data_IF_832692097045
#
_entry.id   IF_832692097045
#
_cell.length_a   1.000
_cell.length_b   1.000
_cell.length_c   1.000
_cell.angle_alpha   90.00
_cell.angle_beta   90.00
_cell.angle_gamma   90.00
#
_symmetry.space_group_name_H-M   'P 1'
#
loop_
_entity.id
_entity.type
_entity.pdbx_description
1 polymer ?
#
# COMPACT_ATOMS: atom_id res chain seq x y z
N UNK A 1 -10.34 -19.09 -1.64
CA UNK A 1 -10.94 -17.93 -0.58
C UNK A 1 -11.59 -16.81 -0.61
N UNK A 2 -10.91 -15.95 -1.43
CA UNK A 2 -11.62 -14.37 -1.84
C UNK A 2 -12.85 -14.11 -2.78
N UNK A 3 -12.77 -15.00 -3.61
CA UNK A 3 -14.30 -15.27 -4.19
C UNK A 3 -15.35 -15.59 -3.81
N UNK A 4 -15.13 -16.50 -2.88
CA UNK A 4 -15.57 -16.97 -2.07
C UNK A 4 -16.78 -16.01 -0.79
N UNK A 5 -15.64 -15.39 -0.16
CA UNK A 5 -16.22 -14.05 0.35
C UNK A 5 -16.75 -12.81 -0.17
N UNK A 6 -16.84 -12.90 -1.24
CA UNK A 6 -17.64 -11.51 -2.71
C UNK A 6 -16.72 -10.45 -2.57
N UNK A 7 -15.63 -11.03 -2.72
CA UNK A 7 -14.56 -10.02 -3.02
C UNK A 7 -14.40 -9.34 -4.81
N UNK A 8 -14.18 -8.45 -5.12
CA UNK A 8 -13.89 -7.68 -6.44
C UNK A 8 -12.36 -8.35 -7.56
N UNK A 9 -11.10 -8.31 -6.42
CA UNK A 9 -9.98 -8.05 -6.29
C UNK A 9 -8.80 -8.68 -5.23
N UNK A 10 -7.51 -8.68 -5.63
CA UNK A 10 -6.67 -9.54 -4.54
C UNK A 10 -5.39 -8.57 -5.00
N UNK A 11 -4.91 -8.46 -3.74
CA UNK A 11 -3.41 -7.96 -3.70
C UNK A 11 -2.85 -9.35 -3.89
N UNK A 12 -1.75 -9.38 -4.29
CA UNK A 12 -0.52 -10.30 -4.42
C UNK A 12 1.16 -9.71 -4.05
N UNK A 13 1.34 -11.01 -2.48
CA UNK A 13 2.72 -10.94 -2.19
C UNK A 13 3.74 -11.25 -3.34
N UNK A 14 4.38 -10.58 -3.99
CA UNK A 14 5.45 -10.30 -4.76
C UNK A 14 6.43 -10.65 -3.93
N UNK A 15 6.57 -10.72 -2.58
CA UNK A 15 8.33 -10.35 -1.68
C UNK A 15 7.97 -12.16 -0.76
N UNK A 16 7.05 -12.23 -0.51
CA UNK A 16 6.69 -13.35 0.56
C UNK A 16 6.48 -14.83 -0.53
N UNK A 17 4.79 -14.93 -0.90
CA UNK A 17 4.21 -16.00 -1.50
C UNK A 17 5.08 -16.31 -3.30
N UNK A 18 4.78 -14.92 -4.29
CA UNK A 18 4.88 -14.90 -5.49
C UNK A 18 5.88 -14.50 -6.01
N UNK A 19 7.30 -14.39 -5.56
CA UNK A 19 8.60 -13.96 -6.33
C UNK A 19 8.91 -13.81 -7.40
N UNK A 20 8.71 -12.73 -8.53
CA UNK A 20 8.97 -12.30 -9.58
C UNK A 20 9.86 -13.05 -10.37
N UNK A 21 11.13 -13.24 -9.45
CA UNK A 21 12.60 -13.77 -10.39
C UNK A 21 11.81 -15.76 -9.85
N UNK A 22 11.25 -16.30 -9.63
CA UNK A 22 10.70 -17.52 -9.23
C UNK A 22 9.32 -18.08 -10.66
N UNK A 23 9.15 -16.72 -11.31
CA UNK A 23 7.61 -17.33 -11.84
C UNK A 23 7.99 -17.17 -13.04
N UNK A 24 7.72 -18.01 -14.24
CA UNK A 24 7.47 -18.26 -15.48
C UNK A 24 6.80 -17.03 -16.14
N UNK A 25 6.99 -16.89 -17.33
CA UNK A 25 5.90 -15.89 -18.40
C UNK A 25 4.65 -17.52 -18.49
N UNK A 26 4.44 -18.42 -18.22
CA UNK A 26 3.49 -19.51 -18.32
C UNK A 26 2.77 -19.46 -17.04
N UNK A 27 3.68 -19.49 -15.85
CA UNK A 27 3.30 -19.52 -14.61
C UNK A 27 2.01 -18.15 -14.06
N UNK A 28 2.91 -16.66 -14.94
CA UNK A 28 1.70 -15.43 -14.47
C UNK A 28 0.54 -15.50 -15.08
N UNK A 29 0.82 -16.29 -16.77
CA UNK A 29 -0.66 -16.37 -17.89
C UNK A 29 -1.62 -17.34 -16.99
N UNK A 30 -1.08 -18.63 -16.44
CA UNK A 30 -1.88 -19.28 -15.73
C UNK A 30 -2.35 -18.62 -14.07
N UNK A 31 -1.90 -17.86 -13.14
CA UNK A 31 -2.43 -17.11 -12.45
C UNK A 31 -3.66 -16.10 -12.77
N UNK A 32 -2.75 -15.29 -14.19
CA UNK A 32 -4.04 -14.46 -14.06
C UNK A 32 -5.49 -14.97 -14.87
N UNK A 33 -4.91 -16.65 -15.54
CA UNK A 33 -6.21 -16.90 -15.98
C UNK A 33 -7.13 -17.61 -14.90
N UNK A 34 -6.58 -17.87 -13.55
CA UNK A 34 -7.16 -18.47 -12.48
C UNK A 34 -7.81 -17.57 -11.77
N UNK A 35 -7.20 -16.52 -11.71
CA UNK A 35 -8.12 -15.27 -11.45
C UNK A 35 -9.48 -15.04 -11.96
N UNK A 36 -9.23 -14.98 -13.82
CA UNK A 36 -9.82 -14.35 -14.72
C UNK A 36 -11.16 -15.68 -14.43
N UNK A 37 -11.37 -16.48 -14.14
CA UNK A 37 -12.17 -18.13 -13.99
C UNK A 37 -12.93 -17.63 -12.77
N UNK A 38 -12.27 -17.40 -11.84
CA UNK A 38 -12.80 -16.75 -10.29
C UNK A 38 -13.23 -15.39 -10.35
N UNK A 39 -13.15 -14.49 -11.28
CA UNK A 39 -13.79 -13.33 -11.31
C UNK A 39 -13.51 -11.82 -10.56
N UNK A 40 -12.09 -12.60 -10.26
CA UNK A 40 -10.99 -11.38 -9.43
C UNK A 40 -9.94 -10.78 -10.22
N UNK A 41 -9.97 -9.86 -9.97
CA UNK A 41 -8.86 -8.53 -10.55
C UNK A 41 -7.52 -8.71 -9.30
N UNK A 42 -6.68 -8.28 -10.16
CA UNK A 42 -5.55 -7.70 -9.56
C UNK A 42 -5.72 -6.21 -9.24
N UNK A 43 -5.73 -6.06 -7.42
CA UNK A 43 -5.67 -4.41 -7.49
C UNK A 43 -4.32 -3.78 -7.00
N UNK A 44 -3.43 -4.65 -6.14
CA UNK A 44 -2.15 -3.88 -6.22
C UNK A 44 -1.02 -5.20 -6.15
N UNK A 45 0.16 -4.80 -6.23
CA UNK A 45 1.24 -5.91 -5.89
C UNK A 45 1.64 -5.42 -4.54
N UNK A 46 1.79 -6.19 -3.95
CA UNK A 46 2.57 -5.80 -2.50
C UNK A 46 4.35 -6.25 -2.68
N UNK A 47 5.25 -5.47 -2.23
CA UNK A 47 6.57 -5.93 -2.60
C UNK A 47 7.11 -5.29 -1.14
N UNK A 48 6.75 -5.62 -0.21
CA UNK A 48 7.36 -4.65 1.73
C UNK A 48 8.89 -5.27 1.71
N UNK A 49 9.66 -4.31 1.85
CA UNK A 49 11.18 -4.16 1.54
C UNK A 49 11.13 -4.06 3.26
N UNK A 50 11.91 -4.50 3.63
CA UNK A 50 12.66 -4.63 5.57
C UNK A 50 13.40 -3.12 5.71
N UNK A 51 13.99 -2.38 4.90
CA UNK A 51 14.96 -1.26 4.82
C UNK A 51 14.03 -0.23 3.66
N UNK A 52 14.36 0.63 3.98
CA UNK A 52 14.07 2.22 3.48
C UNK A 52 14.88 2.41 2.63
N UNK A 53 13.89 3.26 1.12
CA UNK A 53 15.08 3.67 -0.07
C UNK A 53 16.21 4.30 0.33
N UNK A 54 16.52 5.26 1.51
CA UNK A 54 17.12 6.03 2.01
C UNK A 54 18.38 4.88 2.60
N UNK A 55 18.68 3.98 2.79
CA UNK A 55 20.06 3.16 3.40
C UNK A 55 20.72 2.28 2.66
N UNK A 56 21.77 2.77 1.95
CA UNK A 56 22.79 1.89 1.35
C UNK A 56 22.99 0.06 1.31
N UNK A 57 22.71 -0.04 2.55
CA UNK A 57 22.74 -1.64 2.63
C UNK A 57 22.17 -2.64 1.95
N UNK A 58 22.67 -3.61 0.51
CA UNK A 58 21.39 -3.86 -0.80
C UNK A 58 20.47 -3.33 -1.10
N UNK A 59 20.67 -1.73 -1.03
CA UNK A 59 19.89 -0.93 -1.96
C UNK A 59 19.80 -1.10 -3.27
N UNK A 60 20.84 -1.59 -4.22
CA UNK A 60 20.50 -1.90 -5.87
C UNK A 60 19.76 -2.98 -5.15
N UNK A 61 19.41 -4.27 -5.02
CA UNK A 61 19.17 -5.21 -5.11
C UNK A 61 17.25 -5.22 -4.36
N UNK A 62 16.90 -4.06 -3.60
CA UNK A 62 16.01 -3.58 -3.17
C UNK A 62 15.08 -2.85 -4.30
N UNK A 63 16.06 -2.14 -5.18
CA UNK A 63 15.80 -1.48 -6.10
C UNK A 63 15.35 -1.86 -7.40
N UNK A 64 16.10 -2.83 -7.33
CA UNK A 64 16.02 -3.90 -8.54
C UNK A 64 14.66 -4.78 -8.41
N UNK A 65 14.21 -5.39 -6.97
CA UNK A 65 13.42 -6.59 -6.96
C UNK A 65 11.63 -5.23 -6.90
N UNK A 66 12.19 -4.15 -7.09
CA UNK A 66 10.90 -3.25 -6.78
C UNK A 66 10.90 -3.18 -8.13
N UNK A 67 11.70 -2.87 -9.43
CA UNK A 67 11.32 -2.97 -10.02
C UNK A 67 10.54 -4.22 -11.19
N UNK A 68 11.58 -5.05 -10.81
CA UNK A 68 10.59 -6.92 -10.76
C UNK A 68 8.83 -6.65 -10.18
N UNK A 69 8.79 -6.43 -9.05
CA UNK A 69 7.14 -6.07 -8.94
C UNK A 69 6.53 -5.30 -9.79
N UNK A 70 6.89 -4.01 -10.09
CA UNK A 70 6.62 -3.16 -10.87
C UNK A 70 5.60 -4.06 -12.24
N UNK A 71 7.32 -4.82 -12.77
CA UNK A 71 6.68 -5.24 -14.57
C UNK A 71 5.47 -6.63 -13.72
N UNK A 72 5.93 -6.94 -12.90
CA UNK A 72 4.48 -7.91 -12.51
C UNK A 72 2.75 -7.79 -11.91
N UNK A 73 3.33 -6.26 -11.86
CA UNK A 73 1.73 -5.84 -11.23
C UNK A 73 1.51 -5.56 -12.59
N UNK A 74 2.17 -4.71 -13.98
CA UNK A 74 1.73 -4.29 -15.26
C UNK A 74 1.26 -5.89 -16.01
N UNK A 75 1.73 -6.86 -15.88
CA UNK A 75 1.54 -8.33 -16.55
C UNK A 75 0.79 -8.91 -16.26
N UNK A 76 -0.13 -8.47 -14.59
CA UNK A 76 -0.90 -8.99 -14.03
C UNK A 76 -2.38 -7.97 -14.43
N UNK A 77 -2.35 -7.15 -14.57
CA UNK A 77 -2.70 -5.88 -15.07
C UNK A 77 -3.23 -4.75 -13.78
N UNK A 78 -2.25 -5.03 -12.69
CA UNK A 78 -2.42 -3.97 -11.73
C UNK A 78 -1.37 -2.57 -11.77
N UNK A 79 -2.03 -1.33 -11.47
CA UNK A 79 -1.29 -0.34 -11.54
C UNK A 79 -0.54 0.17 -10.33
N UNK A 80 -0.30 -0.41 -9.77
CA UNK A 80 -0.11 -0.23 -8.18
C UNK A 80 1.10 -1.15 -7.10
N UNK A 81 1.96 -1.02 -6.89
CA UNK A 81 2.64 -1.80 -6.07
C UNK A 81 3.24 -0.43 -4.79
N UNK A 82 2.51 -1.44 -3.77
CA UNK A 82 2.79 -1.35 -2.28
C UNK A 82 3.99 -1.70 -1.77
N UNK A 83 4.84 -0.29 -1.34
CA UNK A 83 5.71 -0.53 -0.27
C UNK A 83 6.04 0.38 0.86
N UNK A 84 7.30 0.11 2.08
CA UNK A 84 7.68 1.37 2.47
C UNK A 84 8.73 1.89 2.00
N UNK A 85 8.60 3.57 2.01
CA UNK A 85 9.78 3.91 1.46
C UNK A 85 10.86 3.82 2.59
N UNK A 86 10.63 3.92 3.67
CA UNK A 86 11.69 4.13 4.98
C UNK A 86 10.81 5.45 5.64
N UNK A 87 12.23 5.13 6.69
CA UNK A 87 12.43 7.09 7.77
C UNK A 87 12.49 7.53 6.75
N UNK A 88 11.54 8.60 6.47
CA UNK A 88 11.76 10.24 6.13
C UNK A 88 12.67 11.23 7.34
N UNK A 89 13.44 11.36 6.64
CA UNK A 89 14.27 12.49 7.42
C UNK A 89 13.53 13.48 7.72
N UNK A 90 13.96 14.32 9.30
CA UNK A 90 13.51 15.16 9.29
C UNK A 90 13.37 16.63 8.62
N UNK A 91 14.54 16.58 8.54
CA UNK A 91 15.12 18.23 7.64
C UNK A 91 15.08 17.60 6.09
N UNK A 92 14.44 18.38 5.33
CA UNK A 92 14.97 18.06 3.77
C UNK A 92 16.12 18.74 3.38
N UNK A 93 17.31 17.84 3.73
CA UNK A 93 18.43 18.02 3.19
C UNK A 93 19.27 16.86 4.04
N UNK A 94 20.44 16.38 3.84
CA UNK A 94 21.51 16.00 3.82
C UNK A 94 21.61 14.38 2.94
N UNK A 95 22.84 13.28 2.98
CA UNK A 95 22.68 11.97 2.00
C UNK A 95 21.72 11.51 1.89
N UNK A 96 20.80 11.05 3.24
CA UNK A 96 19.61 10.16 3.21
C UNK A 96 18.57 10.48 3.19
N UNK A 97 18.26 12.29 2.94
CA UNK A 97 16.60 12.85 2.04
C UNK A 97 17.53 12.80 0.50
N UNK A 98 18.93 12.90 0.04
CA UNK A 98 18.97 12.95 -1.27
C UNK A 98 19.23 11.77 -1.89
N UNK A 99 19.52 10.97 -0.96
CA UNK A 99 19.24 9.43 -1.49
C UNK A 99 18.04 9.12 -1.85
N UNK A 100 17.07 8.87 -0.99
CA UNK A 100 15.51 9.13 -0.83
C UNK A 100 14.61 9.33 -2.19
N UNK A 101 15.16 11.07 -2.43
CA UNK A 101 14.80 11.71 -3.57
C UNK A 101 15.29 10.63 -4.80
N UNK A 102 16.36 10.44 -5.14
CA UNK A 102 17.08 9.99 -6.08
C UNK A 102 16.47 8.77 -6.70
N UNK A 103 16.19 7.98 -5.73
CA UNK A 103 15.67 6.56 -5.68
C UNK A 103 14.52 6.71 -6.09
N UNK A 104 13.50 7.42 -5.09
CA UNK A 104 12.15 7.07 -5.63
C UNK A 104 11.90 8.18 -6.95
N UNK A 105 12.48 9.45 -7.22
CA UNK A 105 12.28 9.70 -8.83
C UNK A 105 13.05 8.69 -9.42
N UNK A 106 13.63 7.51 -9.51
CA UNK A 106 14.02 6.83 -10.13
C UNK A 106 13.07 5.71 -10.67
N UNK A 107 12.34 5.37 -9.76
CA UNK A 107 11.21 4.12 -9.27
C UNK A 107 10.11 4.76 -10.17
N UNK A 108 9.90 6.14 -9.92
CA UNK A 108 8.85 6.62 -10.75
C UNK A 108 9.14 6.67 -12.06
N UNK A 109 10.23 7.72 -12.52
CA UNK A 109 10.54 7.09 -14.01
C UNK A 109 10.05 5.85 -14.55
N UNK A 110 10.56 4.71 -13.88
CA UNK A 110 10.36 3.15 -13.99
C UNK A 110 8.52 3.13 -14.24
N UNK A 111 8.20 3.85 -13.28
CA UNK A 111 6.37 3.58 -13.33
C UNK A 111 6.24 4.37 -14.23
N UNK A 112 6.37 5.50 -14.92
CA UNK A 112 5.67 5.69 -15.96
C UNK A 112 5.88 5.58 -17.15
N UNK A 113 7.36 4.48 -16.97
CA UNK A 113 7.43 3.95 -18.82
C UNK A 113 6.75 2.78 -18.74
N UNK A 114 6.30 2.14 -17.55
CA UNK A 114 5.68 0.66 -17.99
C UNK A 114 3.98 0.27 -17.20
N UNK A 115 3.38 2.02 -16.32
CA UNK A 115 2.22 2.08 -16.15
C UNK A 115 1.87 0.96 -15.04
N UNK A 116 2.88 1.14 -14.16
CA UNK A 116 2.78 0.67 -12.59
C UNK A 116 3.65 1.30 -11.41
N UNK A 117 2.95 1.99 -11.12
CA UNK A 117 3.39 2.67 -9.64
C UNK A 117 3.66 2.24 -8.43
N UNK A 118 5.33 2.64 -8.07
CA UNK A 118 4.86 2.63 -6.70
C UNK A 118 3.84 3.64 -5.57
N UNK A 119 3.61 2.84 -4.68
CA UNK A 119 2.87 3.90 -3.87
C UNK A 119 2.97 3.68 -2.32
N UNK A 120 3.88 4.57 -1.60
CA UNK A 120 4.16 4.66 -0.63
C UNK A 120 3.00 4.04 0.34
N UNK A 121 3.40 3.18 1.21
CA UNK A 121 2.53 2.87 2.39
C UNK A 121 2.88 3.87 3.72
N UNK A 122 1.67 4.47 4.22
CA UNK A 122 1.18 5.42 4.99
C UNK A 122 1.34 4.23 6.32
N UNK A 123 1.88 5.06 8.01
CA UNK A 123 1.41 4.61 8.90
C UNK A 123 2.60 4.37 9.29
N UNK A 124 4.21 4.66 9.32
CA UNK A 124 5.18 4.61 9.82
C UNK A 124 6.04 6.51 9.98
N UNK A 125 5.33 7.16 9.03
CA UNK A 125 5.24 8.35 8.91
C UNK A 125 4.85 9.30 8.98
N UNK A 126 4.35 10.53 9.34
CA UNK A 126 2.86 11.12 9.78
C UNK A 126 3.06 12.07 8.13
N UNK A 127 2.08 12.04 7.80
CA UNK A 127 1.27 12.45 6.93
C UNK A 127 2.10 13.81 6.64
N UNK A 128 2.71 14.48 7.43
CA UNK A 128 3.24 15.95 6.88
C UNK A 128 4.53 15.52 6.36
N UNK A 129 5.26 14.26 7.25
CA UNK A 129 6.74 14.35 6.65
C UNK A 129 6.44 13.56 5.02
N UNK A 130 5.17 12.48 5.10
CA UNK A 130 5.19 12.41 3.45
C UNK A 130 4.85 13.20 2.24
N UNK A 131 3.76 14.25 2.99
CA UNK A 131 3.56 15.10 1.99
C UNK A 131 4.74 16.44 1.43
N UNK A 132 5.87 16.67 2.51
CA UNK A 132 6.87 17.25 2.52
C UNK A 132 7.82 15.95 1.44
N UNK A 133 7.82 15.08 1.32
CA UNK A 133 8.82 14.24 0.48
C UNK A 133 8.03 13.82 -0.91
N UNK A 134 6.53 13.77 -0.92
CA UNK A 134 6.23 14.01 -1.91
C UNK A 134 6.04 15.68 -2.65
N UNK A 135 6.15 16.44 -2.23
CA UNK A 135 6.40 18.20 -2.90
C UNK A 135 8.01 18.42 -3.15
N UNK A 136 8.71 17.48 -2.80
CA UNK A 136 10.08 17.86 -3.01
C UNK A 136 10.64 16.81 -4.26
N UNK A 137 9.62 15.63 -4.71
CA UNK A 137 9.53 14.24 -5.57
C UNK A 137 9.47 15.44 -7.26
N UNK A 138 9.84 15.09 -8.18
CA UNK A 138 9.32 15.48 -9.46
C UNK A 138 8.07 14.96 -9.62
N UNK A 139 7.21 15.39 -10.28
CA UNK A 139 6.07 15.18 -10.97
C UNK A 139 5.69 13.62 -11.08
N UNK A 140 4.84 13.05 -10.51
CA UNK A 140 4.40 11.79 -10.59
C UNK A 140 4.88 10.87 -10.30
N UNK A 141 6.13 10.95 -9.68
CA UNK A 141 7.16 10.08 -9.36
C UNK A 141 6.90 8.65 -8.20
N UNK A 142 5.93 9.04 -7.58
CA UNK A 142 4.66 7.69 -6.74
C UNK A 142 3.37 8.48 -6.11
N UNK A 143 2.92 7.37 -5.96
CA UNK A 143 1.81 7.48 -5.18
C UNK A 143 1.74 7.22 -3.75
N UNK A 144 0.72 7.41 -3.10
CA UNK A 144 0.34 6.79 -1.60
C UNK A 144 -0.61 5.82 -1.79
N UNK A 145 -0.08 4.62 -0.69
CA UNK A 145 -1.18 3.38 -0.68
C UNK A 145 -1.39 4.21 1.28
N UNK A 146 -3.08 4.88 1.80
CA UNK A 146 -3.41 4.52 2.96
C UNK A 146 -4.06 3.65 2.94
N UNK A 147 -3.00 3.48 4.93
CA UNK A 147 -3.56 2.41 5.74
C UNK A 147 -4.09 3.32 7.16
N UNK A 148 -5.06 2.93 7.28
CA UNK A 148 -5.84 4.05 7.96
C UNK A 148 -5.42 3.43 9.70
N UNK A 149 -5.83 2.18 9.26
CA UNK A 149 -5.23 1.05 11.08
C UNK A 149 -4.10 1.80 11.35
N UNK A 150 -3.22 1.24 10.20
CA UNK A 150 -1.43 1.55 10.77
C UNK A 150 -1.25 3.38 11.39
N UNK A 151 -1.81 4.53 10.59
CA UNK A 151 -1.87 5.80 11.29
C UNK A 151 -2.47 5.31 12.10
N UNK A 152 -3.81 5.54 12.66
CA UNK A 152 -4.20 5.38 14.21
C UNK A 152 -3.35 5.08 15.29
N UNK A 153 -2.81 3.49 14.69
CA UNK A 153 -1.76 2.64 15.61
C UNK A 153 -0.46 3.39 16.01
N UNK A 154 -0.11 4.22 15.30
CA UNK A 154 0.97 5.24 14.91
C UNK A 154 0.54 6.74 15.93
N UNK A 155 -0.72 7.54 16.20
CA UNK A 155 -0.88 7.98 16.91
C UNK A 155 -1.44 9.01 15.60
N UNK A 156 -1.76 8.97 13.87
CA UNK A 156 -1.84 9.77 13.47
C UNK A 156 -3.14 9.37 12.82
N UNK A 157 -3.83 10.53 11.89
CA UNK A 157 -5.33 11.14 11.54
C UNK A 157 -5.33 10.78 10.52
N UNK A 158 -5.95 9.41 9.81
CA UNK A 158 -6.47 9.37 8.65
C UNK A 158 -7.35 10.24 7.68
N UNK A 159 -7.83 11.20 8.34
CA UNK A 159 -8.01 12.00 8.04
C UNK A 159 -8.04 13.51 7.50
N UNK A 160 -6.47 14.21 8.20
CA UNK A 160 -5.49 14.36 7.96
C UNK A 160 -4.43 13.91 7.25
N UNK A 161 -4.35 12.19 7.36
CA UNK A 161 -3.48 12.07 5.46
C UNK A 161 -4.80 12.24 4.42
N UNK A 162 -5.69 11.74 4.18
CA UNK A 162 -6.47 12.30 3.20
C UNK A 162 -6.60 13.75 2.80
N UNK A 163 -6.69 14.54 3.53
CA UNK A 163 -6.85 16.31 3.48
C UNK A 163 -5.40 15.95 2.51
N UNK A 164 -4.01 16.28 3.15
CA UNK A 164 -2.82 16.48 2.45
C UNK A 164 -2.49 15.61 1.61
N UNK A 165 -2.98 14.29 1.15
CA UNK A 165 -2.50 13.65 0.64
C UNK A 165 -3.60 13.07 -1.00
N UNK A 166 -4.68 13.42 -0.48
CA UNK A 166 -5.45 13.10 -1.48
C UNK A 166 -5.20 12.60 -2.87
N UNK A 167 -4.57 13.77 -3.46
CA UNK A 167 -4.81 13.75 -4.80
C UNK A 167 -3.23 12.69 -5.33
N UNK A 168 -2.71 12.08 -4.65
CA UNK A 168 -1.66 11.35 -4.79
C UNK A 168 -1.97 9.64 -4.30
N UNK A 169 -3.06 9.72 -3.53
CA UNK A 169 -3.83 8.33 -3.28
C UNK A 169 -3.55 7.49 -4.51
N UNK A 170 -3.17 6.61 -4.35
CA UNK A 170 -3.56 5.32 -5.71
C UNK A 170 -4.38 4.12 -5.33
N UNK A 171 -3.85 3.67 -3.72
CA UNK A 171 -4.30 2.64 -2.94
C UNK A 171 -4.87 2.81 -1.63
N UNK A 172 -5.95 2.24 -1.31
CA UNK A 172 -6.16 2.15 0.46
C UNK A 172 -6.26 0.65 1.01
N UNK A 173 -5.23 0.28 1.72
CA UNK A 173 -5.38 -0.90 2.84
C UNK A 173 -6.67 -0.66 3.98
N UNK A 174 -7.50 -1.32 3.51
CA UNK A 174 -8.59 -1.07 4.70
C UNK A 174 -8.07 -2.15 5.95
N UNK A 175 -7.81 -1.22 6.99
CA UNK A 175 -7.31 -2.05 8.30
C UNK A 175 -7.67 -1.16 9.45
N UNK A 176 -7.79 -1.54 10.21
CA UNK A 176 -8.47 -0.79 12.10
C UNK A 176 -7.66 -0.89 13.02
N UNK A 177 -7.40 -0.27 13.93
CA UNK A 177 -6.34 -0.26 15.01
C UNK A 177 -6.85 1.03 16.11
N UNK A 178 -6.22 0.36 16.95
CA UNK A 178 -6.41 1.16 18.31
C UNK A 178 -5.64 1.59 18.61
N UNK A 179 -4.97 2.91 19.17
CA UNK A 179 -3.44 3.33 19.90
C UNK A 179 -4.04 3.31 21.26
N UNK A 180 -3.04 2.85 22.06
CA UNK A 180 -2.39 2.46 23.11
C UNK A 180 -2.21 3.42 23.92
N UNK A 181 -2.38 4.67 24.29
CA UNK A 181 -1.76 5.48 25.49
C UNK A 181 -0.88 5.35 26.26
N UNK A 182 -1.25 3.68 26.88
CA UNK A 182 -0.35 3.27 27.95
C UNK A 182 0.53 2.96 27.73
N UNK A 183 0.47 2.34 26.49
CA UNK A 183 1.86 1.03 26.27
C UNK A 183 2.45 1.89 24.82
N UNK A 184 2.10 2.87 24.23
CA UNK A 184 2.75 3.43 23.09
C UNK A 184 2.81 2.75 21.94
N UNK A 185 2.26 0.99 22.16
CA UNK A 185 1.77 0.63 20.97
C UNK A 185 0.09 0.71 20.48
N UNK A 186 0.41 0.67 18.94
CA UNK A 186 -1.04 0.57 18.62
C UNK A 186 -1.28 -1.20 18.34
N UNK A 187 -3.04 -1.52 18.76
CA UNK A 187 -3.12 -3.28 17.99
C UNK A 187 -4.09 -2.93 17.00
N UNK A 188 -4.04 -3.62 16.27
CA UNK A 188 -4.55 -4.17 15.14
C UNK A 188 -6.06 -4.64 15.63
N UNK A 189 -6.70 -4.13 14.84
CA UNK A 189 -8.27 -5.01 15.68
C UNK A 189 -9.24 -5.42 14.57
N UNK A 190 -10.06 -5.99 14.39
CA UNK A 190 -11.06 -6.50 13.09
C UNK A 190 -11.87 -5.01 12.36
N UNK A 191 -11.78 -5.07 11.55
CA UNK A 191 -12.34 -3.63 11.00
C UNK A 191 -13.61 -3.34 11.46
N UNK A 192 -13.79 -2.01 11.42
CA UNK A 192 -15.16 -1.54 12.28
C UNK A 192 -15.73 -1.62 13.61
N UNK A 193 -13.93 -2.04 14.24
CA UNK A 193 -13.86 -1.83 15.69
C UNK A 193 -12.79 -1.77 16.50
N UNK A 194 -12.07 -0.53 15.67
CA UNK A 194 -11.18 0.41 16.12
C UNK A 194 -11.36 1.56 15.84
N UNK A 195 -10.35 2.80 15.97
CA UNK A 195 -11.07 4.01 16.22
C UNK A 195 -10.65 4.68 15.01
N UNK A 196 -10.68 3.68 13.43
CA UNK A 196 -11.07 4.42 12.33
C UNK A 196 -12.59 4.53 11.91
N UNK A 197 -12.91 6.28 11.80
CA UNK A 197 -14.34 6.21 10.82
C UNK A 197 -13.95 5.79 9.77
N UNK A 198 -14.68 4.97 9.63
CA UNK A 198 -14.63 4.60 8.06
C UNK A 198 -15.85 5.13 7.33
N UNK A 199 -17.18 5.43 7.33
CA UNK A 199 -17.82 6.54 6.97
C UNK A 199 -16.85 7.95 6.84
N UNK A 200 -16.67 8.40 7.23
CA UNK A 200 -16.10 9.68 7.52
C UNK A 200 -14.76 9.73 6.19
N UNK A 201 -13.75 8.46 6.53
CA UNK A 201 -12.80 8.22 5.77
C UNK A 201 -13.22 8.24 4.10
N UNK A 202 -14.64 7.05 3.88
CA UNK A 202 -14.81 7.01 2.64
C UNK A 202 -15.23 8.48 1.81
N UNK A 203 -16.13 9.08 2.73
CA UNK A 203 -16.78 10.07 1.90
C UNK A 203 -15.32 11.45 1.63
N UNK A 204 -13.96 11.44 2.34
CA UNK A 204 -13.09 12.34 1.98
C UNK A 204 -12.35 11.60 1.27
N UNK A 205 -12.05 10.75 0.73
CA UNK A 205 -11.45 9.94 -0.41
C UNK A 205 -12.41 10.29 -1.05
N UNK A 206 -13.95 10.15 -1.20
CA UNK A 206 -14.43 10.32 -2.41
C UNK A 206 -14.48 11.47 -2.78
N UNK A 207 -14.46 12.41 -2.18
CA UNK A 207 -14.32 14.22 -2.19
C UNK A 207 -13.11 14.64 -3.03
N UNK A 208 -12.02 13.48 -2.89
CA UNK A 208 -10.42 14.17 -3.50
C UNK A 208 -10.58 13.05 -4.92
N UNK A 209 -12.01 12.42 -5.12
CA UNK A 209 -11.99 11.21 -6.64
C UNK A 209 -11.05 10.02 -6.09
N UNK A 210 -11.33 9.51 -5.37
CA UNK A 210 -10.53 8.11 -5.43
C UNK A 210 -11.96 7.20 -5.30
N UNK A 211 -11.32 6.36 -6.49
CA UNK A 211 -12.48 5.72 -6.87
C UNK A 211 -11.36 4.16 -7.00
N UNK A 212 -10.81 3.62 -6.37
CA UNK A 212 -9.55 2.37 -6.60
C UNK A 212 -10.27 1.88 -5.21
N UNK A 213 -9.64 0.71 -5.30
CA UNK A 213 -10.11 -0.56 -4.29
C UNK A 213 -9.82 -0.21 -2.93
N UNK A 214 -10.44 -0.95 -2.28
CA UNK A 214 -10.15 -1.12 -0.76
C UNK A 214 -9.59 -2.28 0.12
N UNK A 215 -8.13 -2.73 -0.45
CA UNK A 215 -7.76 -3.88 0.08
C UNK A 215 -7.17 -4.32 1.64
N UNK A 216 -8.81 -5.31 1.76
CA UNK A 216 -8.82 -5.91 3.29
C UNK A 216 -7.47 -6.45 4.02
N UNK A 217 -6.85 -6.20 4.47
CA UNK A 217 -5.72 -7.11 5.35
C UNK A 217 -5.79 -7.07 6.61
N UNK A 218 -5.31 -7.88 7.27
CA UNK A 218 -5.42 -8.73 8.85
C UNK A 218 -4.20 -9.62 9.18
N UNK A 219 -3.38 -8.92 9.76
CA UNK A 219 -2.03 -9.74 9.79
C UNK A 219 -2.04 -10.71 11.23
N UNK A 220 -2.90 -10.31 12.13
CA UNK A 220 -3.28 -10.80 13.06
C UNK A 220 -4.53 -11.61 13.45
N UNK A 221 -5.22 -12.34 12.12
CA UNK A 221 -6.45 -12.63 12.38
C UNK A 221 -6.02 -14.61 12.83
N UNK A 222 -7.06 -14.56 14.23
CA UNK A 222 -7.42 -16.15 14.39
C UNK A 222 -8.18 -16.78 13.50
N UNK A 223 -9.29 -16.25 12.84
CA UNK A 223 -9.97 -16.83 11.74
C UNK A 223 -10.19 -16.05 10.96
N UNK A 224 -9.04 -16.03 9.92
CA UNK A 224 -9.06 -15.54 8.52
C UNK A 224 -10.32 -15.09 7.73
N UNK A 225 -10.66 -16.84 7.52
CA UNK A 225 -11.57 -16.30 6.50
C UNK A 225 -13.14 -16.19 6.97
N UNK A 226 -13.33 -16.00 8.69
CA UNK A 226 -14.41 -15.61 8.99
C UNK A 226 -14.29 -14.22 9.07
N UNK A 227 -12.97 -13.41 9.45
CA UNK A 227 -12.48 -11.99 9.71
C UNK A 227 -12.25 -11.43 8.46
N UNK A 228 -11.85 -11.42 7.38
CA UNK A 228 -12.31 -11.22 5.89
C UNK A 228 -13.49 -11.12 5.69
N UNK A 229 -14.08 -12.08 5.42
CA UNK A 229 -15.89 -12.35 5.16
C UNK A 229 -16.72 -11.18 6.32
N UNK A 230 -16.32 -11.17 7.53
CA UNK A 230 -16.82 -10.03 8.33
C UNK A 230 -16.74 -8.60 7.80
N UNK A 231 -15.48 -8.36 7.52
CA UNK A 231 -14.41 -7.05 6.99
C UNK A 231 -15.43 -6.73 5.37
N UNK A 232 -15.43 -7.23 4.79
CA UNK A 232 -16.02 -7.48 3.02
C UNK A 232 -17.49 -6.98 3.28
N UNK A 233 -17.88 -7.68 4.09
CA UNK A 233 -19.77 -7.33 4.81
C UNK A 233 -19.61 -6.13 4.94
N UNK A 234 -19.01 -5.38 5.96
CA UNK A 234 -19.33 -3.90 6.55
C UNK A 234 -18.70 -2.71 5.56
N UNK A 235 -17.99 -3.14 5.34
CA UNK A 235 -17.09 -2.11 4.00
C UNK A 235 -18.20 -1.57 2.91
N UNK A 236 -19.09 -2.88 2.39
CA UNK A 236 -20.29 -3.06 1.80
C UNK A 236 -21.08 -2.16 2.36
N UNK A 237 -21.69 -2.40 3.33
CA UNK A 237 -22.73 -1.65 4.23
C UNK A 237 -22.53 -0.77 4.48
N UNK A 238 -21.14 0.35 4.23
CA UNK A 238 -21.18 1.62 4.14
C UNK A 238 -21.40 2.51 2.85
#
# INVERSE_FOLDING_TARGET
MAAKLGADAVEIDARGQLKPAELSQTALRQLRKTLDDHRLRVCAVSYRTRRGYNLLQELDARIAGTKEAMRMAQVLGASVVVNHVGHIPPEPQGPQWNLLLQVLADLGRHGQHIGAFLAAQTGSASPADLARLIAALPDVSIGIDVDPGQLVMNGFSPQQCVELLGPHIMHVHATDGVHDLVRRHGIEVPLGRGSVDFPALLGALEERGYRGYFTIQRNTAHDPEFELGQAVKYLRSL
#
